data_IF_664454096922
#
_entry.id   IF_664454096922
#
_cell.length_a   1.000
_cell.length_b   1.000
_cell.length_c   1.000
_cell.angle_alpha   90.00
_cell.angle_beta   90.00
_cell.angle_gamma   90.00
#
_symmetry.space_group_name_H-M   'P 1'
#
loop_
_entity.id
_entity.type
_entity.pdbx_description
1 polymer ?
#
# COMPACT_ATOMS: atom_id res chain seq x y z
N UNK A 1 7.70 -8.58 6.93
CA UNK A 1 6.72 -9.10 8.23
C UNK A 1 5.60 -8.07 7.80
N UNK A 2 5.81 -6.61 8.70
CA UNK A 2 4.80 -6.13 9.06
C UNK A 2 3.75 -5.29 7.71
N UNK A 3 3.75 -5.78 6.84
CA UNK A 3 2.76 -5.37 5.72
C UNK A 3 1.99 -7.16 5.50
N UNK A 4 2.48 -7.76 5.36
CA UNK A 4 1.47 -9.37 5.51
C UNK A 4 1.01 -9.79 7.08
N UNK A 5 1.37 -9.40 7.90
CA UNK A 5 0.61 -9.65 8.95
C UNK A 5 -0.32 -8.43 9.54
N UNK A 6 -0.05 -7.17 9.12
CA UNK A 6 -1.50 -6.07 8.49
C UNK A 6 -2.39 -6.82 7.60
N UNK A 7 -2.14 -7.93 6.68
CA UNK A 7 -3.27 -8.03 5.71
C UNK A 7 -3.01 -7.02 4.37
N UNK A 8 -2.17 -6.73 4.16
CA UNK A 8 -1.76 -4.93 3.23
C UNK A 8 -2.01 -5.81 1.75
N UNK A 9 -2.09 -7.01 1.37
CA UNK A 9 -2.32 -7.35 0.14
C UNK A 9 -4.24 -7.43 -0.15
N UNK A 10 -4.76 -6.45 -0.90
CA UNK A 10 -6.26 -6.88 -1.45
C UNK A 10 -6.04 -6.42 -2.71
N UNK A 11 -7.48 -6.23 -3.27
CA UNK A 11 -7.61 -5.48 -4.91
C UNK A 11 -8.84 -5.43 -4.47
N UNK A 12 -9.13 -3.99 -5.23
CA UNK A 12 -10.89 -3.35 -5.40
C UNK A 12 -10.64 -2.82 -6.71
N UNK A 13 -11.53 -2.49 -7.40
CA UNK A 13 -11.61 -1.49 -8.43
C UNK A 13 -13.21 -1.00 -8.05
N UNK A 14 -13.63 0.37 -8.09
CA UNK A 14 -14.77 0.84 -7.39
C UNK A 14 -14.94 1.85 -8.47
N UNK A 15 -15.73 1.55 -9.61
CA UNK A 15 -16.05 2.91 -10.83
C UNK A 15 -17.15 3.66 -10.00
N UNK A 16 -17.36 3.64 -8.95
CA UNK A 16 -18.45 4.54 -8.40
C UNK A 16 -17.91 5.59 -7.75
N UNK A 17 -16.69 5.16 -6.81
CA UNK A 17 -16.06 6.14 -6.19
C UNK A 17 -14.69 6.84 -7.02
N UNK A 18 -14.45 8.41 -7.41
CA UNK A 18 -13.96 9.13 -8.11
C UNK A 18 -12.69 9.38 -7.47
N UNK A 19 -11.58 10.07 -7.93
CA UNK A 19 -10.75 10.82 -7.20
C UNK A 19 -10.41 11.16 -8.50
N UNK A 20 -10.67 12.68 -8.59
CA UNK A 20 -10.05 13.41 -9.41
C UNK A 20 -11.06 13.36 -11.18
N UNK A 21 -12.01 12.82 -11.22
CA UNK A 21 -13.24 11.99 -12.04
C UNK A 21 -12.85 10.94 -12.71
N UNK A 22 -11.69 9.66 -12.42
CA UNK A 22 -11.27 8.64 -12.41
C UNK A 22 -11.39 7.70 -11.26
N UNK A 23 -11.64 6.45 -11.74
CA UNK A 23 -12.49 5.51 -10.72
C UNK A 23 -11.31 5.56 -9.78
N UNK A 24 -11.51 4.79 -8.53
CA UNK A 24 -10.77 3.85 -7.72
C UNK A 24 -10.37 2.61 -7.89
N UNK A 25 -9.26 2.62 -8.57
CA UNK A 25 -8.16 1.16 -8.00
C UNK A 25 -7.40 1.06 -6.95
N UNK A 26 -7.49 -0.14 -6.20
CA UNK A 26 -6.46 -0.58 -5.01
C UNK A 26 -6.08 -1.04 -5.09
N UNK A 27 -4.62 -1.91 -4.33
CA UNK A 27 -4.28 -2.77 -4.38
C UNK A 27 -3.82 -3.15 -2.74
N UNK A 28 -4.37 -2.51 -2.08
CA UNK A 28 -4.01 -2.48 -0.89
C UNK A 28 -5.12 -2.13 0.09
N UNK A 29 -5.71 -2.48 1.31
CA UNK A 29 -6.93 -2.09 2.02
C UNK A 29 -6.69 -0.52 2.34
N UNK A 30 -7.54 0.32 2.66
CA UNK A 30 -7.87 1.43 3.34
C UNK A 30 -6.75 1.97 3.83
N UNK A 31 -6.39 3.15 3.93
CA UNK A 31 -4.88 3.86 4.46
C UNK A 31 -5.51 3.81 6.82
N UNK A 32 -4.43 3.36 7.44
CA UNK A 32 -4.43 2.73 8.42
C UNK A 32 -5.70 1.45 8.68
N UNK A 33 -5.81 0.79 7.93
CA UNK A 33 -6.16 -0.50 8.56
C UNK A 33 -4.88 -1.31 8.80
N UNK A 34 -3.94 -1.60 7.92
CA UNK A 34 -2.63 -2.25 8.06
C UNK A 34 -2.08 -2.26 9.42
N UNK A 35 -2.20 -0.51 9.80
CA UNK A 35 -1.84 -0.05 10.75
C UNK A 35 -2.52 -0.82 12.29
N UNK A 36 -3.76 -0.57 11.67
CA UNK A 36 -4.79 -1.31 13.38
C UNK A 36 -4.31 -2.59 13.27
N UNK A 37 -4.95 -3.25 12.09
CA UNK A 37 -4.32 -4.93 11.79
C UNK A 37 -3.38 -5.43 12.78
N UNK A 38 -2.29 -4.91 12.37
CA UNK A 38 -1.42 -5.27 12.93
C UNK A 38 -0.82 -5.16 14.34
N UNK A 39 -1.09 -3.91 15.09
CA UNK A 39 -1.01 -3.45 16.31
C UNK A 39 -2.16 -4.34 17.16
N UNK A 40 -3.27 -4.45 16.44
CA UNK A 40 -3.89 -5.26 17.43
C UNK A 40 -3.73 -7.07 17.58
N UNK A 41 -2.83 -7.59 16.13
CA UNK A 41 -2.36 -8.80 16.50
C UNK A 41 -0.82 -9.47 17.02
N UNK A 42 -0.25 -8.13 17.04
CA UNK A 42 0.84 -8.28 18.03
C UNK A 42 0.64 -7.50 19.38
N UNK A 43 -0.49 -7.27 20.00
CA UNK A 43 -1.05 -7.00 20.97
C UNK A 43 -0.02 -5.30 21.37
N UNK A 44 0.15 -4.31 20.59
CA UNK A 44 0.82 -3.31 20.57
C UNK A 44 -0.27 -2.14 20.91
N UNK A 45 -0.19 -1.39 21.99
CA UNK A 45 -1.43 -0.34 22.13
C UNK A 45 -0.19 0.90 21.82
N UNK A 46 -1.10 1.44 21.24
CA UNK A 46 -0.78 3.19 20.69
C UNK A 46 -1.78 4.18 21.11
N UNK A 47 -1.29 5.10 21.53
CA UNK A 47 -2.21 6.69 21.55
C UNK A 47 -1.96 7.32 20.65
N UNK A 48 -2.95 7.82 19.99
CA UNK A 48 -2.78 8.59 18.84
C UNK A 48 -4.03 9.75 19.15
N UNK A 49 -3.29 10.95 18.73
CA UNK A 49 -4.03 12.70 18.62
C UNK A 49 -3.76 13.01 17.23
N UNK A 50 -4.60 13.92 17.04
CA UNK A 50 -4.61 15.18 16.21
C UNK A 50 -4.68 16.65 17.03
N UNK A 51 -3.70 17.03 16.42
CA UNK A 51 -3.73 18.76 17.02
C UNK A 51 -4.45 19.68 16.07
N UNK A 52 -5.25 20.57 16.21
CA UNK A 52 -6.20 21.29 15.56
C UNK A 52 -4.76 23.06 15.38
N UNK A 53 -4.17 22.91 17.10
CA UNK A 53 -3.16 24.12 16.78
C UNK A 53 -1.77 23.59 16.40
N UNK A 54 -1.09 24.22 15.54
CA UNK A 54 0.43 23.68 15.21
C UNK A 54 1.24 23.74 16.50
N UNK A 55 1.61 24.65 16.94
CA UNK A 55 2.28 25.07 18.19
C UNK A 55 2.25 23.69 19.14
N UNK A 56 0.87 23.44 19.46
CA UNK A 56 0.78 21.92 20.47
C UNK A 56 0.97 20.88 19.76
N UNK A 57 1.32 20.90 18.45
CA UNK A 57 0.97 19.48 18.22
C UNK A 57 3.21 19.29 18.17
N UNK A 58 3.81 20.55 17.84
CA UNK A 58 5.37 20.57 17.99
C UNK A 58 5.49 20.19 19.46
N UNK A 59 4.93 21.32 20.15
CA UNK A 59 6.01 21.03 21.69
C UNK A 59 4.92 19.59 22.16
N UNK A 60 3.72 19.04 21.98
CA UNK A 60 3.95 17.46 22.42
C UNK A 60 4.97 16.50 21.50
N UNK A 61 5.00 16.85 20.33
CA UNK A 61 6.44 15.76 19.73
C UNK A 61 7.39 16.28 20.71
N UNK A 62 8.01 17.61 20.99
CA UNK A 62 9.06 17.91 21.52
C UNK A 62 9.55 16.92 22.95
N UNK A 63 8.09 17.01 23.55
CA UNK A 63 7.98 16.59 24.94
C UNK A 63 7.98 14.53 24.37
N UNK A 64 7.42 14.25 23.37
CA UNK A 64 7.79 12.84 23.79
C UNK A 64 9.29 12.74 23.03
N UNK A 65 10.21 13.20 22.26
CA UNK A 65 11.02 13.08 22.39
C UNK A 65 11.79 13.13 23.05
N UNK A 66 12.03 14.25 23.94
CA UNK A 66 12.89 14.34 25.32
C UNK A 66 12.17 12.77 26.15
N UNK A 67 11.22 12.27 26.33
CA UNK A 67 10.93 10.91 26.94
C UNK A 67 11.50 10.27 26.10
N UNK A 68 11.90 10.46 25.06
CA UNK A 68 12.67 8.80 24.26
C UNK A 68 11.95 8.17 23.62
N UNK A 69 10.59 8.80 23.37
CA UNK A 69 9.78 8.28 22.59
C UNK A 69 9.47 8.50 20.88
N UNK A 70 9.89 7.41 19.97
CA UNK A 70 9.50 7.55 18.60
C UNK A 70 8.15 8.13 18.16
N UNK A 71 7.86 9.18 17.75
CA UNK A 71 6.65 9.41 17.15
C UNK A 71 6.34 9.26 15.22
N UNK A 72 5.67 8.38 15.19
CA UNK A 72 4.89 8.63 14.18
C UNK A 72 3.98 9.59 13.84
N UNK A 73 3.73 9.70 12.61
CA UNK A 73 2.76 11.14 12.15
C UNK A 73 2.43 10.64 10.52
N UNK A 74 1.47 11.42 10.45
CA UNK A 74 0.84 11.75 8.92
C UNK A 74 1.44 13.05 8.27
N UNK A 75 1.55 12.93 7.36
CA UNK A 75 2.53 14.44 6.16
C UNK A 75 2.20 14.19 5.06
N UNK A 76 2.28 15.67 4.68
CA UNK A 76 1.66 15.67 3.41
C UNK A 76 3.04 15.41 2.52
N UNK A 77 3.47 14.35 1.39
CA UNK A 77 4.51 14.27 0.89
C UNK A 77 5.18 15.72 -0.29
N UNK A 78 4.06 16.65 -0.70
CA UNK A 78 4.95 17.74 -1.66
C UNK A 78 5.93 18.64 -0.82
N UNK A 79 5.71 18.63 0.44
CA UNK A 79 6.66 19.73 0.85
C UNK A 79 7.42 18.61 1.63
N UNK A 80 8.17 17.46 1.73
CA UNK A 80 8.84 16.86 2.13
C UNK A 80 10.22 17.27 1.67
N UNK A 81 11.73 17.99 1.57
CA UNK A 81 12.27 18.66 1.10
C UNK A 81 13.55 17.67 0.92
N UNK A 82 13.47 16.44 1.56
CA UNK A 82 14.43 15.44 1.05
C UNK A 82 13.69 14.66 -0.24
N UNK A 83 12.76 14.91 -0.53
CA UNK A 83 12.18 13.24 -1.57
C UNK A 83 12.76 14.93 -2.75
N UNK A 84 13.40 14.04 -3.87
CA UNK A 84 13.27 14.40 -4.92
C UNK A 84 12.07 15.05 -5.55
N UNK A 85 12.48 15.73 -6.59
CA UNK A 85 11.13 16.74 -7.32
C UNK A 85 10.33 15.69 -7.70
N UNK A 86 10.54 14.56 -8.71
CA UNK A 86 9.83 13.83 -9.37
C UNK A 86 8.80 13.27 -8.54
N UNK A 87 9.25 13.02 -7.18
CA UNK A 87 8.48 12.41 -5.79
C UNK A 87 7.28 13.06 -5.47
N UNK A 88 7.15 14.64 -5.47
CA UNK A 88 6.76 15.76 -4.84
C UNK A 88 5.64 15.85 -5.47
N UNK A 89 4.51 14.88 -4.85
CA UNK A 89 3.15 15.34 -5.30
C UNK A 89 2.04 15.68 -3.79
N UNK A 90 1.00 16.19 -4.44
CA UNK A 90 -0.18 16.03 -3.24
C UNK A 90 -1.12 14.98 -3.46
N UNK A 91 -0.28 14.29 -2.10
CA UNK A 91 -0.35 13.34 -1.10
C UNK A 91 0.04 13.59 0.26
N UNK A 92 -1.42 13.19 1.04
CA UNK A 92 -1.02 13.41 2.31
C UNK A 92 -1.38 12.49 3.64
N UNK A 93 -1.30 10.94 2.82
CA UNK A 93 -1.60 10.00 3.63
C UNK A 93 -0.02 9.15 3.66
N UNK A 94 0.90 9.32 3.92
CA UNK A 94 1.93 9.34 3.93
C UNK A 94 2.38 9.66 5.45
N UNK A 95 3.35 8.09 6.14
CA UNK A 95 3.51 8.42 7.48
C UNK A 95 5.06 8.16 7.45
N UNK A 96 5.92 8.85 8.32
CA UNK A 96 7.00 8.93 8.83
C UNK A 96 7.25 8.89 10.40
N UNK A 97 8.46 8.47 10.90
CA UNK A 97 8.89 8.43 12.50
C UNK A 97 9.96 9.52 12.61
N UNK A 98 9.37 10.42 13.66
CA UNK A 98 10.24 11.16 14.32
C UNK A 98 10.74 10.31 15.08
N UNK A 99 12.09 10.79 15.46
CA UNK A 99 12.83 9.60 16.51
C UNK A 99 14.05 9.88 17.85
N UNK A 100 14.15 11.74 17.05
CA UNK A 100 15.10 12.42 18.07
C UNK A 100 15.17 14.04 17.63
N UNK A 101 15.95 14.58 18.03
CA UNK A 101 16.35 16.22 17.63
C UNK A 101 17.95 16.04 17.73
N UNK A 102 18.60 16.60 17.03
CA UNK A 102 19.95 17.18 16.72
C UNK A 102 19.93 18.62 16.56
N UNK A 103 20.66 19.53 17.16
CA UNK A 103 20.55 20.41 17.01
C UNK A 103 18.84 20.89 16.57
N UNK A 104 18.76 22.02 15.94
CA UNK A 104 17.71 22.14 15.02
C UNK A 104 16.57 21.36 14.01
N UNK A 105 17.17 20.03 13.75
CA UNK A 105 16.59 19.59 13.33
C UNK A 105 16.48 18.22 13.45
N UNK A 106 14.95 17.95 13.22
CA UNK A 106 14.23 16.76 13.67
C UNK A 106 14.94 15.46 13.08
N UNK A 107 15.22 14.05 13.51
CA UNK A 107 16.11 13.13 12.94
C UNK A 107 14.41 12.19 12.41
N UNK A 108 14.53 12.16 11.07
CA UNK A 108 13.51 11.20 10.39
C UNK A 108 13.65 9.52 9.60
N UNK A 109 12.57 8.88 10.09
CA UNK A 109 13.06 7.38 9.77
C UNK A 109 11.65 7.77 8.65
N UNK A 110 12.07 7.24 7.17
CA UNK A 110 11.14 7.48 6.40
C UNK A 110 11.23 6.33 5.94
N UNK A 111 10.26 5.30 5.70
CA UNK A 111 9.89 3.98 4.91
C UNK A 111 10.34 3.79 3.68
N UNK A 112 10.65 4.88 2.69
CA UNK A 112 10.80 5.30 1.31
C UNK A 112 12.46 5.46 0.92
N UNK A 113 12.88 5.91 2.25
CA UNK A 113 14.08 6.58 1.85
C UNK A 113 15.21 5.24 2.15
N UNK A 114 16.67 5.89 1.93
CA UNK A 114 17.60 4.60 2.58
C UNK A 114 17.87 5.11 2.90
N UNK A 115 18.44 5.67 4.35
CA UNK A 115 18.87 6.46 4.82
C UNK A 115 17.82 7.27 6.33
N UNK A 116 18.39 8.35 7.09
CA UNK A 116 17.78 8.79 8.30
C UNK A 116 18.19 9.77 7.79
N UNK A 117 16.69 11.01 7.34
CA UNK A 117 16.24 12.21 6.91
C UNK A 117 16.34 13.15 8.16
N UNK A 118 16.35 14.43 7.73
CA UNK A 118 15.98 15.64 8.81
C UNK A 118 15.58 16.43 7.88
N UNK A 119 14.11 17.42 9.13
CA UNK A 119 13.60 18.14 8.45
C UNK A 119 13.62 19.39 9.68
N UNK A 120 13.73 20.49 9.36
CA UNK A 120 13.62 21.77 10.42
C UNK A 120 12.37 21.59 10.88
N UNK A 121 11.85 22.84 11.77
CA UNK A 121 11.08 23.15 12.40
C UNK A 121 9.43 23.54 11.79
N UNK A 122 9.98 24.24 10.88
CA UNK A 122 9.06 25.31 10.26
C UNK A 122 8.75 24.25 8.69
N UNK A 123 9.93 22.80 8.21
CA UNK A 123 9.78 22.07 7.32
C UNK A 123 8.66 21.13 7.96
N UNK A 124 8.96 20.51 9.20
CA UNK A 124 7.65 19.41 9.52
C UNK A 124 6.74 20.24 10.00
N UNK A 125 6.58 21.05 10.32
CA UNK A 125 5.16 22.11 10.69
C UNK A 125 4.37 22.09 9.38
N UNK A 126 4.86 22.19 8.34
CA UNK A 126 4.26 22.88 6.58
C UNK A 126 4.26 21.06 6.43
N UNK A 127 4.74 20.03 6.42
CA UNK A 127 4.17 19.07 6.15
C UNK A 127 3.12 17.84 6.74
N UNK A 128 3.20 18.40 7.93
CA UNK A 128 2.10 17.88 9.53
C UNK A 128 1.18 19.00 9.18
N UNK A 129 0.82 19.98 8.79
CA UNK A 129 -0.15 20.72 7.85
C UNK A 129 -1.16 21.04 6.37
N UNK A 130 -0.21 20.48 5.98
CA UNK A 130 -0.28 20.11 4.49
C UNK A 130 -1.81 19.93 4.35
N UNK A 131 -2.71 21.15 3.12
CA UNK A 131 -3.62 20.78 2.79
C UNK A 131 -4.49 19.98 2.06
N UNK A 132 -5.69 19.51 1.84
CA UNK A 132 -6.07 18.98 0.69
C UNK A 132 -6.92 17.49 1.58
N UNK A 133 -7.23 16.76 0.42
CA UNK A 133 -7.51 15.38 0.49
C UNK A 133 -6.57 14.70 1.40
N UNK A 134 -7.60 13.77 2.79
CA UNK A 134 -6.40 13.23 3.43
C UNK A 134 -5.56 13.98 4.46
N UNK A 135 -5.93 15.45 4.31
CA UNK A 135 -4.83 16.00 5.56
C UNK A 135 -4.71 15.99 6.53
N UNK A 136 -3.09 15.80 6.83
CA UNK A 136 -2.66 15.50 8.01
C UNK A 136 -3.47 15.78 9.38
N UNK A 137 -3.75 17.26 9.57
CA UNK A 137 -4.33 17.75 10.84
C UNK A 137 -3.81 17.27 11.86
N UNK A 138 -2.57 17.94 12.01
CA UNK A 138 -1.53 16.91 13.22
C UNK A 138 -1.41 15.94 14.07
N UNK A 139 -1.94 14.82 12.88
CA UNK A 139 -1.67 13.68 13.35
C UNK A 139 -0.40 13.12 14.11
N UNK A 140 -0.51 12.43 14.91
CA UNK A 140 0.80 11.68 15.64
C UNK A 140 0.00 10.46 16.32
N UNK A 141 0.87 9.58 16.46
CA UNK A 141 0.93 8.21 17.40
C UNK A 141 2.27 8.02 17.41
N UNK A 142 2.16 7.28 19.06
CA UNK A 142 3.05 6.52 19.76
C UNK A 142 2.92 5.49 20.33
N UNK A 143 3.64 4.31 20.24
CA UNK A 143 3.33 3.19 21.03
C UNK A 143 3.92 3.40 22.45
N UNK A 144 2.33 3.28 23.52
CA UNK A 144 2.60 3.28 25.01
C UNK A 144 2.35 1.78 25.82
N UNK A 145 2.24 0.39 24.81
CA UNK A 145 2.49 -0.90 26.12
C UNK A 145 3.00 -1.69 24.86
N UNK A 146 3.91 -2.11 24.67
CA UNK A 146 4.75 -3.27 23.95
C UNK A 146 4.74 -4.72 24.93
N UNK A 147 3.85 -5.25 24.76
CA UNK A 147 4.29 -6.77 24.99
C UNK A 147 5.55 -7.34 25.22
N UNK A 148 5.74 -7.68 26.29
CA UNK A 148 7.36 -8.49 26.44
C UNK A 148 7.33 -9.73 25.55
N UNK A 149 6.33 -10.31 25.24
CA UNK A 149 6.75 -11.38 24.41
C UNK A 149 5.20 -11.48 23.29
N UNK A 150 5.67 -11.53 22.44
CA UNK A 150 4.78 -11.26 21.07
C UNK A 150 4.86 -12.34 20.28
N UNK A 151 3.88 -13.38 20.28
CA UNK A 151 3.06 -14.52 19.18
C UNK A 151 3.50 -14.27 17.94
N UNK A 152 4.50 -14.24 17.04
CA UNK A 152 4.60 -13.65 16.12
C UNK A 152 4.30 -14.61 14.79
N UNK A 153 4.32 -16.11 15.31
CA UNK A 153 3.72 -17.11 14.29
C UNK A 153 2.08 -17.49 14.37
N UNK A 154 1.63 -16.63 15.59
CA UNK A 154 -0.07 -16.62 15.55
C UNK A 154 -0.33 -15.13 14.76
N UNK A 155 0.23 -14.51 14.73
CA UNK A 155 0.08 -12.96 14.34
C UNK A 155 0.49 -13.07 12.40
N UNK A 156 1.00 -13.80 12.08
CA UNK A 156 2.02 -14.32 10.36
C UNK A 156 0.26 -15.10 9.92
N UNK A 157 -0.05 -15.94 10.78
CA UNK A 157 -1.22 -17.17 10.46
C UNK A 157 -2.31 -16.10 10.05
N UNK A 158 -2.69 -15.50 11.21
CA UNK A 158 -3.84 -14.82 11.14
C UNK A 158 -3.90 -13.70 10.14
N UNK A 159 -2.51 -12.55 10.04
CA UNK A 159 -2.26 -12.10 8.44
C UNK A 159 -2.60 -12.99 7.35
N UNK A 160 -2.00 -14.05 6.97
CA UNK A 160 -2.50 -14.85 5.62
C UNK A 160 -3.77 -15.16 5.96
N UNK A 161 -4.90 -15.93 7.24
CA UNK A 161 -5.66 -16.13 6.87
C UNK A 161 -6.98 -15.12 6.22
N UNK A 162 -6.78 -13.74 6.99
CA UNK A 162 -7.32 -12.72 6.80
C UNK A 162 -7.21 -12.44 5.37
N UNK A 163 -5.70 -12.19 4.86
CA UNK A 163 -5.57 -11.88 3.46
C UNK A 163 -6.33 -12.74 1.99
N UNK A 164 -6.52 -14.09 2.88
CA UNK A 164 -6.92 -15.19 1.78
C UNK A 164 -8.53 -15.03 2.01
N UNK A 165 -9.32 -14.49 3.24
CA UNK A 165 -10.52 -14.53 2.91
C UNK A 165 -10.89 -13.18 2.18
N UNK A 166 -10.22 -12.04 2.58
CA UNK A 166 -10.48 -11.10 2.07
C UNK A 166 -10.36 -10.58 0.34
N UNK A 167 -9.11 -12.04 -0.01
CA UNK A 167 -8.95 -11.96 -1.68
C UNK A 167 -10.07 -13.17 -2.48
N UNK A 168 -10.56 -13.95 -1.78
CA UNK A 168 -11.19 -15.41 -2.14
C UNK A 168 -12.86 -14.93 -1.95
N UNK A 169 -13.62 -14.39 -0.92
CA UNK A 169 -14.57 -14.92 -0.18
C UNK A 169 -15.10 -13.35 -0.01
N UNK A 170 -14.99 -11.98 0.00
CA UNK A 170 -15.73 -11.37 -0.32
C UNK A 170 -16.56 -11.36 -1.42
N UNK A 171 -18.14 -10.99 -0.62
CA UNK A 171 -19.54 -11.48 -1.65
C UNK A 171 -20.05 -9.99 -2.86
N UNK A 172 -18.37 -9.16 -2.61
CA UNK A 172 -18.98 -7.97 -3.88
C UNK A 172 -17.95 -8.16 -5.12
N UNK A 173 -18.63 -8.01 -6.47
CA UNK A 173 -18.06 -7.98 -7.45
C UNK A 173 -16.83 -7.35 -7.49
N UNK A 174 -16.73 -6.17 -7.12
CA UNK A 174 -15.28 -5.29 -7.43
C UNK A 174 -14.58 -5.67 -6.30
N UNK A 175 -14.23 -6.51 -5.30
CA UNK A 175 -13.47 -6.91 -4.91
C UNK A 175 -12.66 -8.04 -4.99
N UNK A 176 -11.07 -8.34 -4.51
CA UNK A 176 -10.47 -9.60 -4.45
C UNK A 176 -10.39 -10.07 -5.63
N UNK A 177 -10.35 -10.87 -5.63
CA UNK A 177 -10.10 -12.47 -7.34
C UNK A 177 -11.52 -11.67 -8.31
N UNK A 178 -12.19 -11.24 -7.59
CA UNK A 178 -13.41 -11.36 -8.46
C UNK A 178 -13.40 -9.54 -8.94
N UNK A 179 -12.63 -9.12 -8.34
CA UNK A 179 -12.63 -7.52 -8.93
C UNK A 179 -11.60 -7.97 -9.66
N UNK A 180 -10.67 -8.28 -9.76
CA UNK A 180 -9.46 -8.47 -11.23
C UNK A 180 -10.62 -9.02 -12.01
N UNK A 181 -11.46 -9.90 -11.96
CA UNK A 181 -12.17 -10.40 -13.10
C UNK A 181 -12.84 -9.23 -13.64
N UNK A 182 -13.43 -8.20 -13.02
CA UNK A 182 -14.49 -7.46 -12.80
C UNK A 182 -13.98 -5.96 -13.56
N UNK A 183 -12.41 -5.72 -13.34
CA UNK A 183 -11.73 -5.06 -14.04
C UNK A 183 -11.15 -5.31 -15.37
N UNK A 184 -10.98 -6.50 -15.89
CA UNK A 184 -10.96 -6.85 -17.13
C UNK A 184 -11.76 -6.93 -18.11
N UNK A 185 -13.10 -6.78 -17.89
CA UNK A 185 -14.27 -6.57 -18.56
C UNK A 185 -14.58 -5.05 -18.52
N UNK A 186 -14.43 -4.37 -17.75
CA UNK A 186 -13.82 -2.34 -17.41
C UNK A 186 -13.18 -2.34 -18.44
N UNK A 187 -11.68 -2.86 -18.53
CA UNK A 187 -10.74 -2.33 -19.25
C UNK A 187 -11.14 -3.26 -20.85
N UNK A 188 -11.60 -4.41 -21.13
CA UNK A 188 -11.95 -4.52 -22.53
C UNK A 188 -12.75 -3.09 -23.14
N UNK A 189 -14.21 -2.54 -22.18
CA UNK A 189 -14.85 -2.19 -22.87
C UNK A 189 -14.41 -0.81 -22.64
N UNK A 190 -13.49 -0.42 -22.08
CA UNK A 190 -13.15 1.12 -22.11
C UNK A 190 -13.14 1.85 -23.25
N UNK A 191 -12.59 1.73 -24.50
CA UNK A 191 -12.75 2.15 -25.80
C UNK A 191 -13.74 2.63 -26.33
N UNK A 192 -14.75 1.61 -25.96
CA UNK A 192 -16.30 1.74 -26.71
C UNK A 192 -16.91 2.72 -26.01
N UNK A 193 -17.08 2.32 -24.59
CA UNK A 193 -17.63 3.37 -23.49
C UNK A 193 -17.60 4.74 -23.39
N UNK A 194 -15.92 5.14 -23.26
CA UNK A 194 -15.31 6.28 -23.15
C UNK A 194 -14.85 6.94 -24.06
N UNK A 195 -14.57 6.91 -24.99
CA UNK A 195 -13.53 6.58 -26.33
C UNK A 195 -12.27 7.09 -25.68
N UNK A 196 -11.33 6.98 -26.63
CA UNK A 196 -10.00 6.77 -26.67
C UNK A 196 -9.17 7.36 -25.38
N UNK A 197 -9.31 8.94 -25.60
CA UNK A 197 -8.81 10.11 -24.32
C UNK A 197 -8.83 9.04 -23.12
N UNK A 198 -10.55 9.76 -22.46
CA UNK A 198 -10.98 8.61 -21.36
C UNK A 198 -10.59 7.18 -20.95
N UNK A 199 -10.03 6.43 -21.72
CA UNK A 199 -9.84 4.88 -21.68
C UNK A 199 -8.68 4.85 -21.07
N UNK A 200 -7.68 6.03 -22.06
CA UNK A 200 -6.21 5.90 -21.80
C UNK A 200 -5.78 6.65 -20.44
N UNK A 201 -6.63 7.74 -19.91
CA UNK A 201 -6.92 8.33 -18.53
C UNK A 201 -6.81 6.95 -17.38
N UNK A 202 -8.21 6.63 -17.65
CA UNK A 202 -8.40 5.26 -16.89
C UNK A 202 -7.57 4.35 -16.47
N UNK A 203 -6.92 3.77 -17.74
CA UNK A 203 -6.16 2.80 -17.61
C UNK A 203 -4.26 3.04 -16.80
N UNK A 204 -4.06 4.34 -17.61
CA UNK A 204 -2.84 4.94 -16.60
C UNK A 204 -3.24 5.27 -15.66
N UNK A 205 -4.61 5.56 -15.01
CA UNK A 205 -4.48 5.50 -13.28
C UNK A 205 -4.44 3.99 -12.73
N UNK A 206 -4.67 2.74 -13.12
CA UNK A 206 -4.53 1.70 -13.12
C UNK A 206 -3.62 1.06 -12.90
N UNK A 207 -2.59 1.54 -13.72
CA UNK A 207 -1.11 1.70 -13.66
C UNK A 207 0.01 2.32 -13.33
N UNK A 208 -0.31 3.60 -12.65
CA UNK A 208 -0.35 4.07 -11.93
C UNK A 208 -0.43 4.14 -10.16
N UNK A 209 -1.47 3.18 -9.73
CA UNK A 209 -1.74 3.16 -8.46
C UNK A 209 -1.22 1.41 -8.63
N UNK A 210 -0.79 0.72 -9.61
CA UNK A 210 -0.16 -0.27 -9.73
C UNK A 210 1.34 -0.61 -9.23
N UNK A 211 1.72 0.38 -10.26
CA UNK A 211 3.38 0.79 -10.16
C UNK A 211 4.27 1.47 -9.12
N UNK A 212 3.43 3.37 -8.65
CA UNK A 212 3.84 3.99 -8.66
C UNK A 212 3.58 4.38 -7.05
N UNK A 213 2.36 3.85 -6.87
CA UNK A 213 1.90 4.61 -5.61
C UNK A 213 2.10 3.66 -4.53
N UNK A 214 3.36 3.66 -4.15
CA UNK A 214 4.17 3.20 -2.63
C UNK A 214 3.89 1.33 -3.06
N UNK A 215 4.12 1.01 -3.84
CA UNK A 215 3.69 -0.46 -3.99
C UNK A 215 5.25 -1.28 -4.57
N UNK A 216 5.85 -1.02 -4.63
CA UNK A 216 7.23 -1.62 -4.91
C UNK A 216 6.76 -2.43 -6.31
N UNK A 217 6.20 -2.32 -7.36
CA UNK A 217 5.35 -2.62 -8.03
C UNK A 217 4.33 -3.96 -8.05
N UNK A 218 4.20 -4.24 -9.17
CA UNK A 218 3.01 -5.29 -9.20
C UNK A 218 1.85 -5.63 -8.09
N UNK A 219 1.88 -3.94 -7.47
CA UNK A 219 0.36 -4.12 -6.72
C UNK A 219 0.42 -4.16 -5.71
N UNK A 220 2.00 -4.51 -4.69
CA UNK A 220 2.52 -5.33 -3.48
C UNK A 220 2.30 -6.89 -3.45
N UNK A 221 2.75 -7.14 -4.63
CA UNK A 221 2.77 -8.97 -4.88
C UNK A 221 3.82 -9.38 -4.30
N UNK A 222 5.17 -8.70 -5.07
CA UNK A 222 6.25 -8.89 -4.69
C UNK A 222 6.82 -8.78 -3.34
N UNK A 223 6.26 -7.51 -2.81
CA UNK A 223 6.31 -7.48 -1.53
C UNK A 223 5.47 -8.28 -0.11
N UNK A 224 4.56 -9.12 -0.86
CA UNK A 224 4.10 -10.24 -0.12
C UNK A 224 4.62 -11.82 -0.61
N UNK A 225 5.09 -12.05 -1.70
CA UNK A 225 6.55 -12.87 -1.92
C UNK A 225 7.52 -12.46 -0.51
N UNK A 226 7.72 -11.75 -0.53
CA UNK A 226 9.40 -11.32 0.33
C UNK A 226 8.52 -11.42 1.74
N UNK A 227 7.51 -11.23 2.31
CA UNK A 227 6.62 -11.76 3.56
C UNK A 227 6.51 -13.04 3.71
N UNK A 228 6.00 -14.07 2.39
CA UNK A 228 5.78 -15.61 2.82
C UNK A 228 7.37 -15.91 3.11
N UNK A 229 8.76 -15.18 2.43
CA UNK A 229 9.93 -15.74 2.72
C UNK A 229 10.12 -16.10 4.10
N UNK A 230 10.21 -14.57 4.42
CA UNK A 230 9.93 -14.73 6.22
C UNK A 230 9.25 -15.27 6.99
N UNK A 231 7.68 -15.15 6.32
CA UNK A 231 7.15 -16.10 7.21
C UNK A 231 7.15 -17.69 7.31
N UNK A 232 7.77 -18.22 6.07
CA UNK A 232 8.40 -19.27 5.91
C UNK A 232 9.04 -20.02 7.17
N UNK A 233 10.50 -19.00 7.26
CA UNK A 233 11.33 -19.61 8.32
C UNK A 233 10.78 -19.00 9.63
N UNK A 234 10.00 -18.25 9.94
CA UNK A 234 9.29 -18.61 11.29
C UNK A 234 8.77 -19.32 11.59
N UNK A 235 7.91 -19.64 10.47
CA UNK A 235 6.44 -20.87 11.04
C UNK A 235 7.64 -22.56 10.44
N UNK A 236 8.44 -22.35 10.33
CA UNK A 236 9.23 -23.79 9.59
C UNK A 236 8.22 -24.18 8.10
N UNK A 237 8.00 -23.76 7.71
CA UNK A 237 6.83 -23.98 6.50
C UNK A 237 7.45 -23.74 5.26
N UNK A 238 7.80 -25.12 4.50
CA UNK A 238 8.55 -24.84 3.37
C UNK A 238 8.03 -24.72 2.11
N UNK A 239 6.02 -25.23 2.42
CA UNK A 239 5.46 -24.42 1.19
C UNK A 239 4.85 -23.06 1.48
N UNK A 240 5.12 -21.94 2.01
CA UNK A 240 5.05 -21.06 1.99
C UNK A 240 6.28 -20.54 1.45
N UNK A 241 7.45 -20.87 1.68
CA UNK A 241 8.21 -20.46 0.99
C UNK A 241 8.49 -20.76 -1.07
N UNK A 242 7.91 -21.75 -1.19
CA UNK A 242 7.42 -22.04 -2.49
C UNK A 242 6.26 -21.41 -3.55
N UNK A 243 5.19 -20.70 -1.97
CA UNK A 243 4.16 -20.15 -2.43
C UNK A 243 4.72 -18.62 -2.72
N UNK A 244 6.21 -17.94 -2.17
CA UNK A 244 6.35 -16.67 -2.49
C UNK A 244 7.15 -16.71 -3.62
N UNK A 245 7.50 -17.30 -4.57
CA UNK A 245 7.93 -17.53 -5.45
C UNK A 245 6.66 -17.50 -6.77
N UNK A 246 5.49 -18.54 -6.31
CA UNK A 246 4.82 -18.28 -6.94
C UNK A 246 3.79 -16.65 -7.34
N UNK A 247 3.39 -16.00 -6.05
CA UNK A 247 3.11 -14.97 -6.36
C UNK A 247 4.21 -13.69 -6.60
N UNK A 248 5.44 -14.26 -7.00
CA UNK A 248 6.09 -13.50 -7.84
C UNK A 248 5.99 -13.15 -8.90
N UNK A 249 6.12 -14.83 -9.48
CA UNK A 249 5.68 -15.09 -11.19
C UNK A 249 4.20 -14.12 -11.53
N UNK A 250 3.08 -14.18 -10.67
CA UNK A 250 2.28 -13.34 -10.54
C UNK A 250 2.27 -12.22 -11.07
N UNK A 251 3.25 -11.68 -9.84
CA UNK A 251 3.74 -9.99 -9.66
C UNK A 251 4.09 -9.86 -11.75
N UNK A 252 4.91 -10.90 -11.60
CA UNK A 252 5.49 -11.11 -13.12
C UNK A 252 4.06 -10.17 -14.26
N UNK A 253 3.07 -11.15 -14.42
CA UNK A 253 2.26 -11.10 -15.13
C UNK A 253 1.17 -9.48 -14.80
N UNK A 254 1.54 -9.27 -13.63
CA UNK A 254 0.90 -7.35 -13.47
C UNK A 254 1.48 -6.45 -14.33
N UNK A 255 2.80 -6.77 -14.19
CA UNK A 255 3.81 -6.06 -14.87
C UNK A 255 3.69 -5.87 -16.49
N UNK A 256 3.48 -7.08 -16.94
CA UNK A 256 3.37 -7.33 -18.35
C UNK A 256 2.13 -6.62 -18.57
N UNK A 257 0.47 -6.79 -17.97
CA UNK A 257 -0.30 -5.76 -17.95
C UNK A 257 0.28 -4.37 -18.01
N UNK A 258 0.85 -3.55 -16.76
CA UNK A 258 1.66 -2.12 -16.61
C UNK A 258 2.11 -2.18 -17.81
N UNK A 259 2.73 -3.10 -18.14
CA UNK A 259 3.94 -2.61 -19.89
C UNK A 259 2.91 -2.84 -20.96
N UNK A 260 2.03 -3.48 -21.19
CA UNK A 260 0.70 -3.60 -22.32
C UNK A 260 0.14 -2.15 -22.73
N UNK A 261 -0.55 -1.84 -21.26
CA UNK A 261 -1.39 -1.01 -21.27
C UNK A 261 -0.44 0.41 -21.08
N UNK A 262 0.21 0.35 -20.59
CA UNK A 262 1.35 1.81 -20.60
C UNK A 262 2.03 2.21 -21.97
N UNK A 263 1.84 1.02 -22.89
CA UNK A 263 2.57 1.00 -24.54
C UNK A 263 1.03 2.04 -24.72
N UNK A 264 0.09 0.94 -24.75
CA UNK A 264 -1.43 1.62 -25.15
C UNK A 264 -1.56 3.38 -24.93
N UNK A 265 -1.43 3.95 -23.94
CA UNK A 265 -1.52 4.98 -22.82
C UNK A 265 -0.82 6.01 -23.90
N UNK A 266 0.42 5.54 -24.00
CA UNK A 266 1.06 6.46 -24.66
C UNK A 266 1.13 6.37 -25.95
N UNK A 267 0.38 5.56 -27.10
CA UNK A 267 0.23 5.15 -28.34
C UNK A 267 1.64 4.80 -28.92
N UNK A 268 1.86 3.67 -28.06
CA UNK A 268 3.57 2.70 -28.33
C UNK A 268 3.24 1.51 -28.42
N UNK A 269 2.08 1.21 -28.46
CA UNK A 269 1.71 -0.72 -28.83
C UNK A 269 2.21 -1.00 -29.61
N UNK A 270 2.16 -2.16 -29.49
CA UNK A 270 3.15 -2.97 -30.44
C UNK A 270 1.82 -3.68 -31.44
N UNK A 271 1.77 -4.46 -32.79
CA UNK A 271 0.77 -4.84 -33.47
C UNK A 271 -0.39 -5.40 -32.55
N UNK A 272 0.45 -6.54 -31.61
CA UNK A 272 -0.62 -7.60 -31.12
C UNK A 272 -1.15 -6.91 -29.76
N UNK A 273 -0.75 -5.62 -29.41
CA UNK A 273 -1.02 -5.00 -27.83
C UNK A 273 -2.33 -3.76 -27.97
N UNK A 274 -3.51 -4.59 -27.41
CA UNK A 274 -4.64 -4.04 -27.75
C UNK A 274 -5.57 -3.98 -25.82
N UNK A 275 -6.20 -3.23 -25.99
CA UNK A 275 -7.27 -3.45 -24.64
C UNK A 275 -7.56 -4.76 -24.18
N UNK A 276 -8.10 -5.94 -25.68
CA UNK A 276 -8.98 -7.35 -25.33
C UNK A 276 -7.50 -8.00 -24.87
N UNK A 277 -6.20 -7.90 -25.21
CA UNK A 277 -5.00 -8.75 -24.63
C UNK A 277 -4.76 -8.43 -23.22
N UNK A 278 -4.27 -7.05 -22.98
CA UNK A 278 -4.31 -6.54 -21.49
C UNK A 278 -5.49 -6.84 -20.81
N UNK A 279 -7.16 -7.35 -20.83
CA UNK A 279 -8.34 -7.68 -20.28
C UNK A 279 -7.98 -9.45 -20.74
N UNK A 280 -7.26 -9.63 -21.62
CA UNK A 280 -7.34 -11.57 -21.24
C UNK A 280 -6.46 -11.92 -19.97
N UNK A 281 -5.37 -10.78 -19.73
CA UNK A 281 -4.29 -11.18 -19.44
C UNK A 281 -4.75 -10.61 -17.91
N UNK A 282 -5.88 -10.01 -17.62
CA UNK A 282 -6.25 -9.97 -16.25
C UNK A 282 -7.13 -10.84 -15.95
N UNK A 283 -7.38 -11.69 -16.50
CA UNK A 283 -8.59 -13.14 -16.65
C UNK A 283 -7.28 -14.61 -16.10
N UNK A 284 -6.18 -14.60 -16.95
CA UNK A 284 -5.02 -15.22 -16.11
C UNK A 284 -4.87 -15.11 -15.01
N UNK A 285 -4.40 -13.41 -15.23
CA UNK A 285 -4.20 -13.34 -13.29
C UNK A 285 -5.07 -13.61 -12.16
N UNK A 286 -6.54 -12.99 -12.93
CA UNK A 286 -7.10 -13.38 -11.88
C UNK A 286 -7.86 -14.82 -11.48
N UNK A 287 -7.21 -15.68 -12.31
CA UNK A 287 -7.22 -17.11 -11.87
C UNK A 287 -5.55 -17.66 -11.96
N UNK A 288 -4.63 -17.74 -12.04
CA UNK A 288 -3.38 -18.05 -11.01
C UNK A 288 -3.78 -17.02 -9.38
N UNK A 289 -3.89 -16.15 -9.19
CA UNK A 289 -4.23 -15.32 -7.98
C UNK A 289 -5.12 -16.34 -7.05
N UNK A 290 -6.08 -16.68 -7.58
CA UNK A 290 -7.33 -17.97 -6.97
C UNK A 290 -6.70 -19.38 -6.26
N UNK A 291 -5.66 -19.65 -7.36
CA UNK A 291 -5.00 -21.16 -7.02
C UNK A 291 -4.06 -20.70 -6.23
N UNK A 292 -3.19 -19.49 -6.58
CA UNK A 292 -2.21 -19.28 -5.32
C UNK A 292 -3.14 -19.04 -3.79
N UNK A 293 -4.00 -18.10 -3.39
CA UNK A 293 -4.48 -17.87 -2.47
C UNK A 293 -5.53 -19.22 -1.79
N UNK A 294 -6.08 -20.03 -2.69
CA UNK A 294 -6.67 -21.75 -2.02
C UNK A 294 -5.56 -21.88 -1.87
N UNK A 295 -4.24 -22.31 -2.28
CA UNK A 295 -3.13 -23.05 -1.75
C UNK A 295 -2.80 -22.58 -0.80
N UNK A 296 -2.42 -21.25 -0.78
CA UNK A 296 -1.72 -20.51 0.71
C UNK A 296 -2.91 -20.86 2.03
N UNK A 297 -4.03 -21.02 1.45
CA UNK A 297 -4.98 -20.91 2.77
C UNK A 297 -5.35 -22.79 3.32
N UNK A 298 -4.56 -23.36 2.33
CA UNK A 298 -4.29 -24.68 2.95
C UNK A 298 -2.94 -25.41 3.74
N UNK A 299 -2.29 -24.55 3.07
CA UNK A 299 -0.84 -24.19 4.05
C UNK A 299 -0.43 -23.96 5.12
N UNK A 300 -1.87 -23.38 5.28
CA UNK A 300 -1.69 -22.96 7.06
C UNK A 300 -3.25 -23.44 7.58
N UNK A 301 -3.52 -24.13 7.52
CA UNK A 301 -4.94 -24.80 8.16
C UNK A 301 -4.18 -25.60 9.29
#
# INVERSE_FOLDING_TARGET
MAFGIGSGLFFSHMPFLKVGGIPVTSFRPLPGIIFKRISRRLGIKFERHKYSNPIKAMNALDENLKNGIPTGMLVGVYHLTYFPDPYRFHFNAHNIVVYGKQDDRYLISDPIMEGPETLSYDELLRVRYAKGTFAPKGHMYWAVDIPKNINLESAIIKGIKHTCKDMLTIPIPMFGVKGIKFLSKKVRNYPNKLGARKAASYTGQIVRAQEEIGTGGAGFRYMYGAFLQEASNVLKNDELKKLSYHISDIGDLWREFATITGRIVKNRNKADESYDKAADLLLVIADREKDFFTKLKKSIS
#
